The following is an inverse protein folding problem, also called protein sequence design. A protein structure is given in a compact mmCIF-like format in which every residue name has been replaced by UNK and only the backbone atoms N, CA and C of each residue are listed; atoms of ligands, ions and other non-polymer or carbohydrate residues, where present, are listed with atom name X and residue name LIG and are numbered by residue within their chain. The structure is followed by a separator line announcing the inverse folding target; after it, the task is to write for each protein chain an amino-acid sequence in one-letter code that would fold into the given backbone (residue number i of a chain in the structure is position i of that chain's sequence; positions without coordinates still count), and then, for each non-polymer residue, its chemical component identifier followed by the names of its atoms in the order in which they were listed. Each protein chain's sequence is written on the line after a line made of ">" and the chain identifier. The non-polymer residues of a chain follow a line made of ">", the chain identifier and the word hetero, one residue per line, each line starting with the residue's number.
data_IF_206345503597
#
_entry.id   IF_206345503597
#
_cell.length_a   1.000
_cell.length_b   1.000
_cell.length_c   1.000
_cell.angle_alpha   90.00
_cell.angle_beta   90.00
_cell.angle_gamma   90.00
#
_symmetry.space_group_name_H-M   'P 1'
#
loop_
_entity.id
_entity.type
_entity.pdbx_description
1 polymer ?
#
# COMPACT_ATOMS: atom_id res chain seq x y z
N UNK A 1 -3.31 0.79 2.33
CA UNK A 1 -2.27 1.59 2.24
C UNK A 1 -2.13 2.13 3.79
N UNK A 2 -0.65 2.21 4.34
CA UNK A 2 -0.31 2.57 5.07
C UNK A 2 0.15 4.11 4.96
N UNK A 3 0.19 5.27 5.54
CA UNK A 3 0.75 6.36 5.78
C UNK A 3 1.26 6.33 7.01
N UNK A 4 2.37 7.52 6.96
CA UNK A 4 3.20 7.79 8.38
C UNK A 4 2.11 9.10 8.88
N UNK A 5 1.78 9.69 7.97
CA UNK A 5 1.14 10.69 8.56
C UNK A 5 -0.21 10.57 8.94
N UNK A 6 -0.55 11.37 10.26
CA UNK A 6 -2.12 10.84 10.75
C UNK A 6 -2.96 12.08 11.09
N UNK A 7 -3.99 12.49 10.25
CA UNK A 7 -4.98 13.24 10.10
C UNK A 7 -5.16 13.53 11.81
N UNK A 8 -5.50 12.34 12.23
CA UNK A 8 -5.86 13.02 14.10
C UNK A 8 -4.98 14.01 14.54
N UNK A 9 -3.22 13.36 14.57
CA UNK A 9 -2.25 14.32 14.88
C UNK A 9 -2.32 15.60 14.16
N UNK A 10 -2.74 15.92 13.22
CA UNK A 10 -2.79 17.29 12.76
C UNK A 10 -4.43 18.46 12.99
N UNK A 11 -5.05 17.15 13.30
CA UNK A 11 -6.70 17.86 14.11
C UNK A 11 -5.96 17.88 15.34
N UNK A 12 -5.39 17.82 15.78
CA UNK A 12 -5.13 18.07 17.52
C UNK A 12 -6.09 17.16 18.13
N UNK A 13 -6.45 16.24 17.54
CA UNK A 13 -7.63 15.10 17.94
C UNK A 13 -6.66 13.61 18.30
N UNK A 14 -5.26 13.46 18.24
CA UNK A 14 -5.00 12.76 18.89
C UNK A 14 -4.72 12.28 20.08
N UNK A 15 -4.80 10.93 20.97
CA UNK A 15 -4.40 10.68 22.46
C UNK A 15 -2.79 11.11 23.03
N UNK A 16 -2.24 10.84 21.88
CA UNK A 16 -0.60 11.64 22.05
C UNK A 16 -0.38 12.90 22.14
N UNK A 17 -0.73 13.82 22.28
CA UNK A 17 -0.81 14.79 22.21
C UNK A 17 -1.69 15.58 24.00
N UNK A 18 -2.80 14.81 24.40
CA UNK A 18 -3.39 14.69 25.56
C UNK A 18 -2.60 13.64 26.50
N UNK A 19 -0.96 13.96 26.52
CA UNK A 19 -0.09 13.37 27.66
C UNK A 19 -0.39 13.68 28.94
N UNK A 20 -1.40 13.05 29.82
CA UNK A 20 -1.67 13.38 31.29
C UNK A 20 -3.05 13.41 31.54
N UNK A 21 -3.88 13.20 30.84
CA UNK A 21 -5.54 12.37 31.14
C UNK A 21 -5.20 10.60 31.23
N UNK A 22 -5.65 10.44 32.53
CA UNK A 22 -5.43 8.62 32.83
C UNK A 22 -6.74 8.62 32.32
N UNK A 23 -7.06 7.61 31.28
CA UNK A 23 -8.05 7.30 30.43
C UNK A 23 -8.17 7.23 29.17
N UNK A 24 -7.26 7.77 28.72
CA UNK A 24 -7.05 7.97 26.63
C UNK A 24 -7.44 6.20 26.24
N UNK A 25 -8.51 6.49 25.62
CA UNK A 25 -8.94 5.26 24.95
C UNK A 25 -7.84 5.02 23.58
N UNK A 26 -7.02 4.26 23.90
CA UNK A 26 -6.67 3.61 22.48
C UNK A 26 -7.33 3.60 21.30
N UNK A 27 -8.28 2.93 21.25
CA UNK A 27 -9.78 2.60 20.53
C UNK A 27 -10.05 4.19 19.72
N UNK A 28 -9.88 4.73 18.69
CA UNK A 28 -10.52 5.76 18.36
C UNK A 28 -11.72 5.50 16.91
N UNK A 29 -12.50 5.96 17.14
CA UNK A 29 -13.53 5.48 15.55
C UNK A 29 -13.04 6.03 14.52
N UNK A 30 -13.50 4.81 13.26
CA UNK A 30 -12.41 5.24 11.87
C UNK A 30 -12.92 6.73 11.31
N UNK A 31 -12.14 6.90 10.44
CA UNK A 31 -12.52 8.31 9.90
C UNK A 31 -13.57 8.01 8.69
N UNK A 32 -14.18 8.54 7.78
CA UNK A 32 -13.85 8.59 5.71
C UNK A 32 -13.56 10.01 5.47
N UNK A 33 -13.12 9.46 4.03
CA UNK A 33 -12.64 10.88 3.44
C UNK A 33 -13.41 10.57 2.19
N UNK A 34 -13.87 11.40 1.68
CA UNK A 34 -14.71 11.45 1.02
C UNK A 34 -13.71 12.38 -0.42
N UNK A 35 -13.91 11.72 -1.43
CA UNK A 35 -13.11 12.12 -2.75
C UNK A 35 -14.06 12.19 -4.06
N UNK A 36 -14.46 13.05 -4.60
CA UNK A 36 -15.54 13.00 -5.14
C UNK A 36 -16.79 11.49 -5.04
N UNK A 37 -16.53 10.30 -5.88
CA UNK A 37 -17.31 9.36 -5.92
C UNK A 37 -16.68 8.38 -5.15
N UNK A 38 -15.68 8.57 -4.54
CA UNK A 38 -14.56 7.66 -3.48
C UNK A 38 -14.65 7.91 -2.43
N UNK A 39 -15.24 6.64 -1.70
CA UNK A 39 -15.29 6.78 0.10
C UNK A 39 -14.19 6.05 0.42
N UNK A 40 -13.07 6.68 1.05
CA UNK A 40 -12.21 6.37 1.72
C UNK A 40 -11.95 6.25 3.18
N UNK A 41 -12.45 5.11 3.72
CA UNK A 41 -11.98 4.91 5.00
C UNK A 41 -10.81 4.46 5.70
N UNK A 42 -10.66 5.45 7.07
CA UNK A 42 -9.43 5.74 7.43
C UNK A 42 -9.37 4.89 9.10
N UNK A 43 -8.54 4.59 9.13
CA UNK A 43 -8.49 3.53 10.69
C UNK A 43 -6.83 4.40 10.90
N UNK A 44 -7.08 4.41 12.22
CA UNK A 44 -5.94 4.81 12.87
C UNK A 44 -4.72 4.35 13.99
N UNK A 45 -3.91 4.13 13.98
CA UNK A 45 -2.87 3.41 15.37
C UNK A 45 -2.50 4.49 15.79
N UNK A 46 -3.12 4.53 17.00
CA UNK A 46 -2.66 5.88 18.07
C UNK A 46 -1.32 6.09 18.19
N UNK A 47 -0.66 4.44 18.43
CA UNK A 47 0.75 4.28 19.33
C UNK A 47 1.72 4.54 18.17
N UNK A 48 2.01 4.22 17.02
CA UNK A 48 2.97 4.74 16.29
C UNK A 48 2.72 6.05 15.27
N UNK A 49 0.97 6.78 15.56
CA UNK A 49 0.66 7.45 14.75
C UNK A 49 0.61 7.20 13.43
N UNK A 50 0.03 6.05 13.06
CA UNK A 50 -0.07 5.44 11.66
C UNK A 50 -1.45 5.61 11.27
N UNK A 51 -1.67 5.83 9.74
CA UNK A 51 -3.35 6.17 9.11
C UNK A 51 -2.77 4.66 7.98
N UNK A 52 -4.10 3.88 8.24
CA UNK A 52 -4.33 3.05 7.54
C UNK A 52 -5.70 3.81 5.99
N UNK A 53 -5.64 3.62 5.32
CA UNK A 53 -6.34 3.84 4.21
C UNK A 53 -6.56 2.72 3.52
N UNK A 54 -8.16 2.43 3.27
CA UNK A 54 -9.22 1.11 3.34
C UNK A 54 -9.82 1.72 2.13
N UNK A 55 -9.87 1.55 0.96
CA UNK A 55 -10.99 1.82 -0.35
C UNK A 55 -10.95 0.64 -0.83
N UNK A 56 -12.06 1.09 -1.72
CA UNK A 56 -12.14 -0.05 -2.74
C UNK A 56 -11.15 0.29 -3.80
N UNK A 57 -11.26 -1.28 -4.53
CA UNK A 57 -9.72 -1.05 -5.62
C UNK A 57 -10.51 -0.45 -7.08
N UNK A 58 -9.92 0.06 -7.59
CA UNK A 58 -10.57 1.23 -8.71
C UNK A 58 -10.59 0.06 -9.79
N UNK A 59 -11.65 0.44 -10.62
CA UNK A 59 -11.73 -0.74 -12.32
C UNK A 59 -10.39 -0.68 -12.73
N UNK A 60 -10.07 0.40 -12.88
CA UNK A 60 -8.62 0.43 -14.05
C UNK A 60 -7.35 -0.44 -13.48
N UNK A 61 -7.43 -0.18 -12.23
CA UNK A 61 -6.41 -0.91 -11.40
C UNK A 61 -6.62 -2.73 -11.69
N UNK A 62 -7.95 -2.92 -11.59
CA UNK A 62 -8.05 -4.23 -11.95
C UNK A 62 -8.37 -4.65 -13.20
N UNK A 63 -8.40 -3.95 -14.00
CA UNK A 63 -7.95 -4.24 -15.67
C UNK A 63 -6.88 -4.24 -15.67
N UNK A 64 -5.65 -3.87 -14.93
CA UNK A 64 -4.21 -3.88 -14.93
C UNK A 64 -3.33 -5.55 -14.81
N UNK A 65 -2.44 -5.88 -15.65
CA UNK A 65 -1.81 -7.18 -15.55
C UNK A 65 -1.55 -6.87 -14.02
N UNK A 66 -1.29 -8.37 -13.53
CA UNK A 66 -0.91 -8.19 -12.06
C UNK A 66 0.34 -8.24 -11.95
N UNK A 67 1.22 -7.82 -11.42
CA UNK A 67 2.64 -7.78 -11.24
C UNK A 67 3.45 -9.20 -11.27
N UNK A 68 4.08 -9.24 -12.38
CA UNK A 68 4.54 -10.76 -12.18
C UNK A 68 4.16 -12.15 -12.92
N UNK A 69 3.03 -11.52 -13.64
CA UNK A 69 1.60 -12.25 -14.13
C UNK A 69 2.65 -12.46 -15.92
N UNK A 70 2.60 -13.47 -16.61
CA UNK A 70 3.28 -13.58 -17.87
C UNK A 70 2.46 -12.77 -18.47
N UNK A 71 1.10 -12.32 -18.61
CA UNK A 71 0.99 -11.10 -19.42
C UNK A 71 1.71 -10.09 -19.46
N UNK A 72 2.34 -9.95 -18.04
CA UNK A 72 3.59 -8.79 -18.27
C UNK A 72 4.61 -9.05 -18.71
N UNK A 73 5.16 -10.21 -19.14
CA UNK A 73 6.32 -10.37 -20.16
C UNK A 73 6.41 -10.18 -21.48
N UNK A 74 7.14 -9.08 -22.07
CA UNK A 74 7.14 -8.69 -23.39
C UNK A 74 7.84 -9.61 -24.17
N UNK A 75 8.89 -10.75 -23.59
CA UNK A 75 9.89 -11.49 -23.86
C UNK A 75 10.38 -12.61 -23.19
N UNK A 76 9.90 -13.75 -23.31
CA UNK A 76 10.15 -15.03 -23.10
C UNK A 76 11.59 -15.36 -23.60
N UNK A 77 12.70 -16.20 -23.48
CA UNK A 77 13.74 -16.50 -24.40
C UNK A 77 13.73 -18.12 -23.66
N UNK A 78 13.49 -19.24 -24.30
CA UNK A 78 13.93 -20.45 -23.70
C UNK A 78 15.51 -20.77 -23.23
N UNK A 79 15.53 -21.71 -22.26
CA UNK A 79 17.26 -21.90 -22.26
C UNK A 79 18.08 -22.36 -22.77
N UNK A 80 17.25 -23.09 -24.11
CA UNK A 80 17.80 -23.79 -25.24
C UNK A 80 18.27 -22.73 -26.26
N UNK A 81 17.37 -21.38 -26.24
CA UNK A 81 17.16 -20.38 -27.38
C UNK A 81 18.71 -19.69 -26.93
N UNK A 82 18.06 -19.27 -25.76
CA UNK A 82 19.16 -18.54 -24.67
C UNK A 82 20.90 -19.12 -25.16
N UNK A 83 20.99 -20.21 -25.38
CA UNK A 83 22.36 -21.47 -25.50
C UNK A 83 23.08 -20.94 -26.88
N UNK A 84 22.34 -20.54 -27.74
CA UNK A 84 22.43 -20.49 -29.75
C UNK A 84 22.34 -19.13 -29.63
N UNK A 85 22.42 -17.87 -28.65
CA UNK A 85 22.49 -16.72 -28.52
C UNK A 85 24.39 -16.28 -28.13
N UNK A 86 24.84 -17.35 -27.58
CA UNK A 86 25.85 -17.10 -26.38
C UNK A 86 27.47 -17.39 -27.37
N UNK A 87 28.31 -16.21 -27.12
CA UNK A 87 29.18 -16.42 -28.64
C UNK A 87 30.55 -16.66 -27.73
N UNK A 88 30.44 -17.22 -26.55
CA UNK A 88 31.35 -17.90 -26.12
C UNK A 88 31.10 -19.46 -25.17
N UNK A 89 31.32 -20.22 -25.50
CA UNK A 89 31.27 -21.54 -24.81
C UNK A 89 31.52 -21.56 -23.86
N UNK A 90 30.85 -21.51 -22.64
CA UNK A 90 31.67 -21.90 -21.01
C UNK A 90 32.76 -23.20 -21.22
N UNK A 91 33.54 -23.14 -21.13
CA UNK A 91 34.83 -24.62 -21.16
C UNK A 91 33.85 -25.17 -19.91
N UNK A 92 33.62 -26.67 -20.35
CA UNK A 92 33.15 -27.54 -19.90
C UNK A 92 34.66 -27.84 -18.55
#
# INVERSE_FOLDING_TARGET
>A
MITKHCLRFSFNLCPKQAKGVTGVRTKVAPMQLVHGDEVLTLKFDCKPCEMHVIGKIKGNILNLPQPGSADSVVGHITPADLMKTIRHKPHA
#
